data_IF_310990994624
#
_entry.id   IF_310990994624
#
_cell.length_a   1.000
_cell.length_b   1.000
_cell.length_c   1.000
_cell.angle_alpha   90.00
_cell.angle_beta   90.00
_cell.angle_gamma   90.00
#
_symmetry.space_group_name_H-M   'P 1'
#
loop_
_entity.id
_entity.type
_entity.pdbx_description
1 polymer ?
#
# COMPACT_ATOMS: atom_id res chain seq x y z
N UNK A 1 24.49 6.20 8.88
CA UNK A 1 25.24 7.30 7.35
C UNK A 1 25.05 8.89 8.59
N UNK A 2 26.23 9.45 9.01
CA UNK A 2 26.38 10.65 8.93
C UNK A 2 26.35 11.53 7.60
N UNK A 3 24.76 12.25 7.50
CA UNK A 3 25.29 13.27 6.70
C UNK A 3 26.12 14.42 7.16
N UNK A 4 27.21 15.14 6.29
CA UNK A 4 27.75 16.57 6.85
C UNK A 4 26.69 17.41 7.31
N UNK A 5 26.70 17.96 8.27
CA UNK A 5 26.17 19.06 8.67
C UNK A 5 26.09 20.70 7.47
N UNK A 6 25.34 21.13 7.26
CA UNK A 6 25.64 22.20 5.83
C UNK A 6 26.77 23.53 6.66
N UNK A 7 27.43 22.98 5.90
CA UNK A 7 28.85 23.99 5.39
C UNK A 7 30.05 23.44 4.92
N UNK A 8 29.93 22.14 4.26
CA UNK A 8 31.27 22.01 2.74
C UNK A 8 30.05 20.97 1.97
N UNK A 9 29.28 20.65 1.73
CA UNK A 9 28.84 20.01 0.82
C UNK A 9 28.00 20.28 0.23
N UNK A 10 28.19 21.03 -1.37
CA UNK A 10 27.17 21.75 -2.39
C UNK A 10 25.96 21.07 -2.23
N UNK A 11 25.02 21.98 -3.09
CA UNK A 11 23.63 21.44 -3.02
C UNK A 11 23.28 20.37 -3.61
N UNK A 12 24.37 20.09 -5.25
CA UNK A 12 24.44 18.63 -5.71
C UNK A 12 24.48 17.28 -4.82
N UNK A 13 25.62 17.57 -3.42
CA UNK A 13 25.82 16.60 -2.94
C UNK A 13 24.72 16.55 -2.36
N UNK A 14 24.36 17.14 -1.50
CA UNK A 14 23.23 16.78 -0.60
C UNK A 14 21.98 16.43 -1.23
N UNK A 15 21.63 16.82 -2.47
CA UNK A 15 20.22 15.92 -3.45
C UNK A 15 21.14 14.77 -3.88
N UNK A 16 21.91 14.50 -4.31
CA UNK A 16 22.36 12.98 -4.25
C UNK A 16 21.79 12.26 -3.17
N UNK A 17 22.54 12.60 -2.26
CA UNK A 17 22.06 11.72 -0.84
C UNK A 17 20.53 11.63 -0.73
N UNK A 18 19.98 12.81 -0.66
CA UNK A 18 18.62 12.06 -0.40
C UNK A 18 17.94 11.61 -1.70
N UNK A 19 18.31 11.43 -2.90
CA UNK A 19 17.75 10.45 -4.17
C UNK A 19 18.14 9.08 -3.65
N UNK A 20 19.25 9.23 -3.23
CA UNK A 20 19.94 7.61 -2.30
C UNK A 20 19.42 7.21 -1.20
N UNK A 21 18.97 8.09 -0.11
CA UNK A 21 18.01 7.68 1.07
C UNK A 21 16.71 6.86 0.31
N UNK A 22 16.50 8.47 -0.39
CA UNK A 22 14.73 7.77 -0.75
C UNK A 22 14.83 6.51 -2.11
N UNK A 23 15.66 6.17 -2.71
CA UNK A 23 15.48 4.84 -3.16
C UNK A 23 15.56 3.73 -2.30
N UNK A 24 16.62 3.56 -1.35
CA UNK A 24 16.79 2.32 -0.31
C UNK A 24 15.92 2.78 0.73
N UNK A 25 14.74 3.90 1.16
CA UNK A 25 13.38 3.44 1.69
C UNK A 25 11.86 2.99 0.69
N UNK A 26 12.14 3.33 -0.54
CA UNK A 26 11.83 2.87 -1.43
C UNK A 26 11.43 1.38 -1.12
N UNK A 27 12.78 0.36 -1.50
CA UNK A 27 13.34 -0.94 -1.33
C UNK A 27 12.83 -1.61 -0.18
N UNK A 28 13.01 -0.76 0.43
CA UNK A 28 13.02 -1.21 2.32
C UNK A 28 11.40 -1.15 2.19
N UNK A 29 10.17 -0.32 1.67
CA UNK A 29 8.56 -0.23 1.40
C UNK A 29 8.25 -1.34 1.03
N UNK A 30 8.98 -1.61 -0.41
CA UNK A 30 8.57 -2.79 -1.34
C UNK A 30 8.62 -3.84 -0.49
N UNK A 31 9.91 -4.53 0.37
CA UNK A 31 10.36 -5.06 1.08
C UNK A 31 8.92 -5.83 1.88
N UNK A 32 8.49 -4.47 2.55
CA UNK A 32 7.77 -4.65 3.97
C UNK A 32 6.15 -5.23 2.71
N UNK A 33 5.69 -4.49 1.99
CA UNK A 33 4.56 -4.92 0.87
C UNK A 33 4.79 -6.71 0.85
N UNK A 34 5.67 -6.46 -0.07
CA UNK A 34 5.95 -8.25 -0.55
C UNK A 34 6.04 -9.14 0.48
N UNK A 35 6.69 -9.04 1.77
CA UNK A 35 6.93 -9.87 2.41
C UNK A 35 5.92 -9.96 3.73
N UNK A 36 6.22 -8.63 4.39
CA UNK A 36 4.93 -8.81 5.50
C UNK A 36 3.83 -8.43 5.31
N UNK A 37 3.33 -7.88 4.12
CA UNK A 37 1.75 -7.46 4.28
C UNK A 37 1.31 -8.73 3.10
N UNK A 38 1.96 -9.31 2.48
CA UNK A 38 1.48 -10.35 1.73
C UNK A 38 2.20 -11.44 2.17
N UNK A 39 3.24 -12.13 1.71
CA UNK A 39 3.76 -13.25 2.19
C UNK A 39 3.14 -13.99 3.52
N UNK A 40 3.52 -12.68 4.51
CA UNK A 40 3.49 -13.57 6.00
C UNK A 40 1.93 -13.31 6.31
N UNK A 41 1.13 -12.33 5.73
CA UNK A 41 0.01 -12.13 6.18
C UNK A 41 -1.19 -12.59 5.00
N UNK A 42 -1.01 -13.54 4.77
CA UNK A 42 -1.79 -14.32 3.81
C UNK A 42 -3.45 -14.84 4.42
N UNK A 43 -2.90 -15.80 5.66
CA UNK A 43 -4.57 -16.13 6.68
C UNK A 43 -4.84 -14.91 6.84
N UNK A 44 -4.40 -13.49 7.21
CA UNK A 44 -4.97 -12.38 7.98
C UNK A 44 -5.95 -12.23 6.34
N UNK A 45 -5.12 -11.98 5.38
CA UNK A 45 -5.75 -11.41 3.78
C UNK A 45 -6.95 -12.42 3.34
N UNK A 46 -7.05 -14.05 3.89
CA UNK A 46 -7.89 -15.01 3.30
C UNK A 46 -9.39 -14.65 4.59
N UNK A 47 -8.70 -14.53 5.57
CA UNK A 47 -9.57 -14.15 6.83
C UNK A 47 -10.82 -13.02 6.21
N UNK A 48 -10.17 -11.71 5.63
CA UNK A 48 -10.92 -11.08 5.38
C UNK A 48 -11.96 -10.74 4.17
N UNK A 49 -11.25 -11.62 3.26
CA UNK A 49 -11.49 -11.90 2.10
C UNK A 49 -13.12 -12.94 2.32
N UNK A 50 -13.38 -13.75 3.34
CA UNK A 50 -13.82 -14.68 3.82
C UNK A 50 -15.09 -13.80 4.53
N UNK A 51 -14.60 -12.50 5.51
CA UNK A 51 -15.65 -11.91 6.09
C UNK A 51 -16.51 -11.05 4.95
N UNK A 52 -15.88 -10.52 4.44
CA UNK A 52 -16.52 -9.90 2.90
C UNK A 52 -17.34 -10.72 2.18
N UNK A 53 -16.98 -11.74 1.66
CA UNK A 53 -18.23 -12.98 0.85
C UNK A 53 -19.37 -12.80 1.33
N UNK A 54 -19.58 -12.49 2.94
CA UNK A 54 -20.58 -13.08 3.56
C UNK A 54 -21.88 -11.92 3.49
N UNK A 55 -22.54 -11.76 2.66
CA UNK A 55 -23.45 -10.27 2.21
C UNK A 55 -24.12 -9.42 3.89
N UNK A 56 -24.19 -10.66 5.20
CA UNK A 56 -24.51 -9.92 6.50
C UNK A 56 -22.94 -8.77 7.31
N UNK A 57 -22.31 -9.01 6.56
CA UNK A 57 -20.79 -8.31 7.02
C UNK A 57 -21.04 -6.54 5.90
N UNK A 58 -22.05 -6.60 4.90
CA UNK A 58 -21.45 -5.78 4.07
C UNK A 58 -22.91 -4.90 4.27
N UNK A 59 -22.45 -3.13 4.30
CA UNK A 59 -21.42 -2.94 3.84
C UNK A 59 -20.57 -2.58 4.60
N UNK A 60 -19.23 -2.62 4.20
CA UNK A 60 -17.78 -2.87 5.25
C UNK A 60 -16.91 -2.26 5.24
N UNK A 61 -16.16 -1.64 6.67
CA UNK A 61 -15.17 -0.60 6.40
C UNK A 61 -14.06 -1.23 6.34
N UNK A 62 -12.72 -1.26 5.87
CA UNK A 62 -11.67 -1.61 5.94
C UNK A 62 -10.83 -0.32 6.22
N UNK A 63 -10.00 -0.94 7.32
CA UNK A 63 -9.05 0.12 7.92
C UNK A 63 -7.64 -0.23 8.18
N UNK A 64 -7.03 0.46 8.41
CA UNK A 64 -5.57 0.22 9.52
C UNK A 64 -5.58 1.57 10.31
N UNK A 65 -4.12 1.94 10.60
CA UNK A 65 -3.59 2.91 11.40
C UNK A 65 -4.34 4.46 10.53
N UNK A 66 -3.51 4.49 9.53
CA UNK A 66 -3.61 5.79 8.26
C UNK A 66 -4.27 5.22 7.35
N UNK A 67 -4.94 4.31 7.33
CA UNK A 67 -5.69 4.05 5.71
C UNK A 67 -4.89 3.54 4.62
N UNK A 68 -3.69 3.50 4.68
CA UNK A 68 -3.34 3.54 3.45
C UNK A 68 -2.09 2.15 3.34
N UNK A 69 -1.50 1.34 4.22
CA UNK A 69 -0.37 0.46 3.74
C UNK A 69 -1.19 -0.82 3.61
N UNK A 70 -1.78 -1.42 4.84
CA UNK A 70 -2.31 -2.77 4.85
C UNK A 70 -4.02 -2.63 4.41
N UNK A 71 -4.95 -1.09 4.65
CA UNK A 71 -5.69 -0.45 3.66
C UNK A 71 -5.47 -0.98 2.22
N UNK A 72 -4.40 -0.02 2.00
CA UNK A 72 -4.46 -0.33 0.35
C UNK A 72 -4.25 -1.75 -0.33
N UNK A 73 -2.84 -2.86 0.33
CA UNK A 73 -3.45 -4.43 0.18
C UNK A 73 -4.51 -4.49 0.12
N UNK A 74 -4.77 -4.95 1.11
CA UNK A 74 -6.13 -5.70 1.32
C UNK A 74 -7.42 -5.02 0.21
N UNK A 75 -7.32 -4.08 -0.79
CA UNK A 75 -8.11 -3.29 -1.59
C UNK A 75 -7.66 -3.65 -2.43
N UNK A 76 -6.53 -3.69 -3.06
CA UNK A 76 -5.97 -3.82 -3.82
C UNK A 76 -5.72 -5.56 -4.72
N UNK A 77 -5.92 -6.34 -3.60
CA UNK A 77 -6.20 -7.98 -3.56
C UNK A 77 -7.75 -7.83 -3.79
N UNK A 78 -8.89 -7.26 -3.24
CA UNK A 78 -10.28 -7.13 -3.62
C UNK A 78 -10.36 -6.62 -5.19
N UNK A 79 -9.95 -5.91 -5.77
CA UNK A 79 -10.13 -5.18 -6.73
C UNK A 79 -9.71 -5.77 -7.68
N UNK A 80 -8.21 -6.53 -7.82
CA UNK A 80 -7.81 -7.62 -8.41
C UNK A 80 -8.53 -9.16 -8.58
N UNK A 81 -9.06 -9.20 -7.58
CA UNK A 81 -9.78 -10.76 -7.53
C UNK A 81 -10.88 -9.92 -8.49
N UNK A 82 -11.58 -9.44 -8.14
CA UNK A 82 -12.81 -8.49 -8.87
C UNK A 82 -12.52 -8.27 -10.85
N UNK A 83 -11.78 -8.13 -10.99
CA UNK A 83 -10.81 -8.08 -12.21
C UNK A 83 -10.99 -6.90 -12.99
N UNK A 84 -10.54 -6.10 -11.62
CA UNK A 84 -9.98 -4.70 -11.83
C UNK A 84 -8.45 -4.25 -12.39
N UNK A 85 -8.12 -3.54 -13.56
CA UNK A 85 -6.71 -3.44 -14.07
C UNK A 85 -6.01 -2.66 -12.99
N UNK A 86 -4.51 -3.28 -13.01
CA UNK A 86 -3.34 -2.89 -12.36
C UNK A 86 -3.37 -1.42 -11.85
N UNK A 87 -3.28 -0.99 -13.26
CA UNK A 87 -2.96 0.79 -13.37
C UNK A 87 -4.57 1.47 -12.48
N UNK A 88 -5.51 1.15 -12.42
CA UNK A 88 -6.43 1.70 -12.06
C UNK A 88 -6.75 1.22 -10.75
N UNK A 89 -6.00 0.05 -10.26
CA UNK A 89 -5.70 -0.24 -8.75
C UNK A 89 -4.88 0.84 -7.76
N UNK A 90 -3.64 0.96 -9.11
CA UNK A 90 -2.41 1.45 -8.30
C UNK A 90 -2.69 3.27 -8.01
N UNK A 91 -3.90 3.81 -9.88
CA UNK A 91 -4.26 5.24 -9.21
C UNK A 91 -4.70 5.21 -8.38
N UNK A 92 -6.13 4.24 -8.03
CA UNK A 92 -6.66 4.27 -6.34
C UNK A 92 -5.91 4.76 -5.18
N UNK A 93 -5.29 3.87 -5.08
CA UNK A 93 -4.56 3.67 -3.99
C UNK A 93 -3.39 5.24 -3.65
N UNK A 94 -2.94 5.27 -5.11
CA UNK A 94 -2.45 6.62 -4.77
C UNK A 94 -3.12 8.17 -4.50
N UNK A 95 -4.67 7.71 -4.57
CA UNK A 95 -5.62 9.21 -4.22
C UNK A 95 -5.07 8.79 -2.64
N UNK A 96 -4.88 8.27 -1.49
CA UNK A 96 -4.46 8.36 -0.51
C UNK A 96 -3.60 9.47 0.07
N UNK A 97 -3.10 9.95 -0.95
CA UNK A 97 -1.96 11.31 -1.47
C UNK A 97 -2.46 12.54 -0.64
N UNK A 98 -3.77 12.49 -1.08
CA UNK A 98 -4.98 13.55 -0.86
C UNK A 98 -5.07 13.72 0.30
N UNK A 99 -5.27 12.56 1.08
CA UNK A 99 -6.04 12.70 2.59
C UNK A 99 -4.20 13.14 3.50
N UNK A 100 -3.19 12.42 2.69
CA UNK A 100 -1.89 12.72 3.30
C UNK A 100 -1.58 14.18 3.01
N UNK A 101 -1.92 15.16 2.26
CA UNK A 101 -1.91 16.17 1.94
C UNK A 101 -2.70 17.40 2.47
N UNK A 102 -3.97 16.93 3.09
CA UNK A 102 -4.85 17.56 3.75
C UNK A 102 -4.09 17.34 5.76
N UNK A 103 -3.70 16.22 5.76
CA UNK A 103 -3.45 15.59 7.14
C UNK A 103 -1.91 16.64 6.97
N UNK A 104 -1.44 16.25 6.15
CA UNK A 104 0.35 17.13 6.04
C UNK A 104 0.10 18.83 6.66
N UNK A 105 -0.98 19.21 5.92
CA UNK A 105 -1.32 20.75 5.99
C UNK A 105 -1.64 20.73 7.96
N UNK A 106 -2.37 20.13 8.45
CA UNK A 106 -2.93 19.96 9.74
C UNK A 106 -1.72 19.59 10.59
N UNK A 107 -0.75 18.61 10.66
CA UNK A 107 0.43 18.53 10.96
C UNK A 107 1.59 19.20 10.49
N UNK A 108 1.56 20.10 10.16
CA UNK A 108 2.78 21.23 10.16
C UNK A 108 3.20 22.02 11.55
N UNK A 109 2.74 22.05 12.28
CA UNK A 109 2.73 22.64 13.50
C UNK A 109 3.77 21.57 14.37
N UNK A 110 3.32 20.34 13.80
CA UNK A 110 4.20 19.23 15.19
C UNK A 110 5.42 18.80 13.91
N UNK A 111 5.57 18.95 12.40
CA UNK A 111 6.61 18.14 12.10
C UNK A 111 7.56 19.40 12.08
N UNK A 112 7.34 21.18 12.03
CA UNK A 112 7.57 22.14 12.77
C UNK A 112 8.69 21.77 13.92
N UNK A 113 7.99 21.50 15.32
CA UNK A 113 8.91 20.85 17.02
C UNK A 113 9.84 19.26 16.36
N UNK A 114 9.31 18.67 15.90
CA UNK A 114 9.68 17.61 15.10
C UNK A 114 11.59 17.80 14.44
N UNK A 115 11.30 18.65 13.60
CA UNK A 115 12.44 19.69 12.97
C UNK A 115 13.70 20.53 13.69
N UNK A 116 12.98 20.90 14.53
CA UNK A 116 13.39 20.91 16.11
C UNK A 116 14.39 20.46 16.80
N UNK A 117 13.50 18.92 16.81
CA UNK A 117 14.35 17.61 17.57
C UNK A 117 15.09 16.62 16.39
N UNK A 118 15.62 17.20 15.17
CA UNK A 118 16.53 17.24 14.01
C UNK A 118 16.00 16.13 13.18
N UNK A 119 14.74 16.17 12.93
CA UNK A 119 13.92 15.16 11.86
C UNK A 119 13.87 15.66 10.89
N UNK A 120 14.77 15.73 9.86
CA UNK A 120 14.25 16.74 8.96
C UNK A 120 12.95 16.00 7.92
N UNK A 121 11.46 16.83 7.97
CA UNK A 121 10.35 16.16 6.87
C UNK A 121 10.86 15.75 5.67
N UNK A 122 11.64 16.26 4.90
CA UNK A 122 12.68 15.02 3.70
C UNK A 122 13.18 13.81 3.85
N UNK A 123 12.96 13.14 5.10
CA UNK A 123 13.59 11.67 5.48
C UNK A 123 12.12 11.19 5.46
N UNK A 124 11.14 11.96 6.14
CA UNK A 124 9.96 11.54 6.52
C UNK A 124 9.23 10.75 4.91
N UNK A 125 9.16 12.10 4.13
CA UNK A 125 8.33 12.02 3.13
C UNK A 125 8.23 10.28 1.82
N UNK A 126 8.89 9.48 2.42
CA UNK A 126 9.09 8.67 1.23
C UNK A 126 8.15 7.17 2.32
N UNK A 127 8.04 7.65 3.78
CA UNK A 127 7.26 6.63 4.41
C UNK A 127 5.60 6.64 4.55
N UNK A 128 5.60 8.21 4.28
CA UNK A 128 4.49 9.43 4.52
C UNK A 128 3.90 8.74 3.06
N UNK A 129 3.91 8.98 1.97
CA UNK A 129 3.65 8.81 0.30
C UNK A 129 2.74 7.70 0.35
N UNK A 130 1.53 7.60 -0.10
CA UNK A 130 1.47 6.84 -1.45
C UNK A 130 1.60 6.37 -2.50
N UNK A 131 2.87 5.78 -2.60
CA UNK A 131 4.08 5.68 -4.07
C UNK A 131 3.43 4.67 -4.83
N UNK A 132 2.90 4.99 -6.46
CA UNK A 132 2.34 3.65 -7.02
C UNK A 132 3.45 2.81 -7.24
N UNK A 133 4.61 3.15 -7.21
CA UNK A 133 5.82 2.20 -7.45
C UNK A 133 5.48 1.21 -6.45
N UNK A 134 5.22 1.52 -4.97
CA UNK A 134 5.22 0.21 -3.78
C UNK A 134 4.08 -0.53 -4.21
N UNK A 135 2.63 0.29 -4.91
CA UNK A 135 1.69 -1.11 -5.59
C UNK A 135 2.11 -1.91 -6.57
N UNK A 136 2.13 -0.95 -7.51
CA UNK A 136 3.04 -1.94 -8.61
C UNK A 136 3.84 -3.16 -8.06
N UNK A 137 5.05 -2.87 -7.56
CA UNK A 137 5.70 -3.93 -7.21
C UNK A 137 5.14 -5.09 -6.30
N UNK A 138 3.75 -4.93 -5.13
CA UNK A 138 2.95 -5.45 -4.81
C UNK A 138 2.27 -6.46 -5.73
N UNK A 139 1.56 -5.91 -6.55
CA UNK A 139 1.15 -6.45 -7.81
C UNK A 139 1.46 -7.35 -8.61
N UNK A 140 2.59 -7.00 -8.32
CA UNK A 140 3.93 -7.67 -9.77
C UNK A 140 4.10 -8.87 -8.58
N UNK A 141 4.61 -9.03 -7.30
CA UNK A 141 4.98 -9.81 -6.52
C UNK A 141 4.06 -10.78 -6.44
N UNK A 142 2.60 -10.97 -6.17
CA UNK A 142 1.48 -11.55 -6.48
C UNK A 142 1.40 -12.63 -7.69
N UNK A 143 1.71 -11.84 -8.83
CA UNK A 143 1.67 -12.42 -10.20
C UNK A 143 3.01 -13.38 -10.14
N UNK A 144 3.86 -12.74 -10.15
CA UNK A 144 5.87 -13.97 -10.42
C UNK A 144 5.75 -14.67 -9.05
N UNK A 145 5.24 -14.28 -8.13
CA UNK A 145 5.51 -15.66 -6.78
C UNK A 145 4.57 -16.65 -6.94
N UNK A 146 2.87 -16.45 -7.43
CA UNK A 146 2.14 -17.17 -7.53
C UNK A 146 1.00 -17.56 -8.42
N UNK A 147 2.17 -16.82 -9.93
CA UNK A 147 1.42 -16.99 -11.01
C UNK A 147 0.30 -16.18 -11.11
N UNK A 148 -0.84 -15.92 -10.31
CA UNK A 148 -2.00 -15.13 -10.28
C UNK A 148 -1.59 -14.88 -9.11
N UNK A 149 -3.00 -13.67 -8.93
CA UNK A 149 -3.76 -13.23 -7.65
C UNK A 149 -4.73 -14.51 -7.11
N UNK A 150 -5.17 -15.04 -8.19
CA UNK A 150 -6.80 -16.54 -8.13
C UNK A 150 -5.35 -17.31 -7.17
N UNK A 151 -4.17 -18.03 -7.40
CA UNK A 151 -3.46 -18.79 -7.07
C UNK A 151 -2.94 -18.08 -5.84
N UNK A 152 -2.65 -17.09 -5.47
CA UNK A 152 -2.16 -17.05 -3.96
C UNK A 152 -3.08 -16.55 -3.17
N UNK A 153 -4.37 -16.18 -3.73
CA UNK A 153 -6.09 -16.29 -2.55
C UNK A 153 -6.14 -17.63 -2.61
N UNK A 154 -5.75 -18.63 -3.41
CA UNK A 154 -6.40 -20.27 -3.25
C UNK A 154 -5.15 -20.78 -2.28
N UNK A 155 -3.78 -20.71 -2.80
CA UNK A 155 -3.12 -21.55 -2.22
C UNK A 155 -2.00 -20.58 -0.62
N UNK A 156 -2.00 -19.87 -0.85
CA UNK A 156 -1.19 -19.07 0.49
C UNK A 156 -2.44 -18.05 1.76
N UNK A 157 -3.58 -17.73 1.21
CA UNK A 157 -4.69 -17.51 1.76
C UNK A 157 -5.81 -18.36 2.47
N UNK A 158 -5.99 -19.99 1.33
CA UNK A 158 -6.68 -20.73 1.93
C UNK A 158 -7.62 -20.13 1.41
N UNK A 159 -8.22 -20.21 0.34
CA UNK A 159 -9.59 -19.42 0.27
C UNK A 159 -10.24 -20.02 -1.33
N UNK A 160 -11.30 -20.88 -1.06
CA UNK A 160 -11.73 -20.92 -1.96
C UNK A 160 -12.38 -20.35 -3.22
N UNK A 161 -12.82 -21.17 -4.17
CA UNK A 161 -13.68 -20.41 -5.34
C UNK A 161 -14.79 -19.74 -4.85
N UNK A 162 -15.90 -20.63 -4.06
CA UNK A 162 -17.02 -20.26 -3.50
C UNK A 162 -17.05 -18.88 -3.04
N UNK A 163 -16.05 -18.53 -2.01
CA UNK A 163 -15.53 -17.15 -1.46
C UNK A 163 -15.37 -16.43 -2.46
N UNK A 164 -14.53 -16.21 -3.14
CA UNK A 164 -14.07 -15.21 -4.88
C UNK A 164 -15.86 -15.21 -5.56
N UNK A 165 -16.45 -16.22 -6.06
CA UNK A 165 -17.90 -15.71 -6.36
C UNK A 165 -18.43 -15.47 -6.15
N UNK A 166 -18.64 -15.54 -4.27
CA UNK A 166 -19.75 -14.55 -3.03
C UNK A 166 -19.22 -13.03 -3.00
N UNK A 167 -17.63 -13.22 -3.22
CA UNK A 167 -17.17 -11.45 -3.34
C UNK A 167 -17.63 -11.17 -5.03
N UNK A 168 -17.37 -11.70 -6.08
CA UNK A 168 -17.69 -11.31 -7.41
C UNK A 168 -19.65 -10.77 -7.56
N UNK A 169 -20.30 -11.85 -6.81
CA UNK A 169 -21.69 -11.66 -7.26
C UNK A 169 -22.78 -10.00 -6.31
N UNK A 170 -21.84 -10.18 -4.69
CA UNK A 170 -22.43 -8.86 -4.41
C UNK A 170 -21.57 -7.71 -4.35
N UNK A 171 -20.40 -7.77 -4.69
CA UNK A 171 -19.46 -6.30 -5.29
C UNK A 171 -19.59 -5.75 -7.00
N UNK A 172 -20.05 -6.52 -7.57
CA UNK A 172 -19.90 -6.35 -8.92
C UNK A 172 -21.90 -6.00 -9.49
N UNK A 173 -21.77 -4.75 -10.01
CA UNK A 173 -23.21 -5.00 -10.62
C UNK A 173 -23.54 -5.61 -11.84
N UNK A 174 -24.77 -6.62 -11.86
CA UNK A 174 -25.06 -7.41 -12.91
C UNK A 174 -25.21 -6.44 -14.05
N UNK A 175 -23.99 -7.36 -15.14
CA UNK A 175 -24.14 -6.74 -16.22
C UNK A 175 -25.19 -6.63 -17.30
N UNK A 176 -26.27 -5.83 -17.22
CA UNK A 176 -27.43 -5.67 -17.67
C UNK A 176 -26.83 -5.50 -19.56
N UNK A 177 -27.33 -6.38 -19.98
CA UNK A 177 -26.98 -6.46 -21.71
C UNK A 177 -27.98 -5.26 -22.25
#
# INVERSE_FOLDING_TARGET
>A
LHLPLAGQAGRRAQAAALRRYRRQMDGLLQQIYTRELIDENAAGLGALLRLLAEPANRPALIHCAVGKDRTGVAAALLLALLGVPDDVIVAEYSLSNRAHAEMAALMRPAFRRAWWAGVRPSRLEPLLLARPQTMRAALAHLRQRYGSVAAYVREAAGVGDEVVAGLREGLLEATTN
#
